data_IF_813951432263
#
_entry.id   IF_813951432263
#
_cell.length_a   1.000
_cell.length_b   1.000
_cell.length_c   1.000
_cell.angle_alpha   90.00
_cell.angle_beta   90.00
_cell.angle_gamma   90.00
#
_symmetry.space_group_name_H-M   'P 1'
#
loop_
_entity.id
_entity.type
_entity.pdbx_description
1 polymer ?
#
# COMPACT_ATOMS: atom_id res chain seq x y z
N UNK A 1 25.96 -19.61 -15.28
CA UNK A 1 25.99 -20.43 -13.83
C UNK A 1 26.37 -19.21 -12.88
N UNK A 2 26.58 -17.61 -12.96
CA UNK A 2 26.78 -17.00 -12.15
C UNK A 2 25.39 -16.81 -11.08
N UNK A 3 24.13 -17.74 -11.30
CA UNK A 3 23.07 -16.79 -10.37
C UNK A 3 23.07 -18.68 -9.71
N UNK A 4 24.00 -19.18 -9.58
CA UNK A 4 23.44 -20.78 -8.28
C UNK A 4 24.27 -20.35 -6.91
N UNK A 5 24.91 -19.17 -6.65
CA UNK A 5 25.72 -19.05 -5.52
C UNK A 5 25.56 -18.08 -4.60
N UNK A 6 24.55 -17.71 -4.08
CA UNK A 6 23.78 -16.76 -3.63
C UNK A 6 22.72 -17.08 -2.66
N UNK A 7 22.25 -18.28 -2.87
CA UNK A 7 20.94 -18.86 -1.98
C UNK A 7 21.36 -19.97 -1.32
N UNK A 8 22.90 -19.98 -0.22
CA UNK A 8 23.42 -20.84 0.90
C UNK A 8 22.94 -20.64 2.15
N UNK A 9 22.50 -19.44 2.64
CA UNK A 9 21.72 -19.00 3.77
C UNK A 9 20.52 -18.14 4.19
N UNK A 10 19.83 -19.18 3.67
CA UNK A 10 18.41 -18.50 4.19
C UNK A 10 18.39 -19.04 5.82
N UNK A 11 18.69 -18.13 6.59
CA UNK A 11 18.68 -17.80 8.01
C UNK A 11 17.15 -18.15 8.16
N UNK A 12 16.38 -18.94 8.80
CA UNK A 12 15.10 -18.89 9.74
C UNK A 12 15.15 -18.11 11.02
N UNK A 13 14.83 -17.19 11.28
CA UNK A 13 14.93 -16.00 12.29
C UNK A 13 13.89 -16.93 13.09
N UNK A 14 13.62 -17.32 13.88
CA UNK A 14 13.07 -17.99 15.13
C UNK A 14 12.14 -16.61 15.47
N UNK A 15 10.17 -16.63 15.20
CA UNK A 15 9.11 -16.47 15.54
C UNK A 15 9.29 -14.90 16.67
N UNK A 16 10.15 -15.44 18.22
CA UNK A 16 10.38 -15.06 18.86
C UNK A 16 11.67 -14.29 19.40
N UNK A 17 12.61 -14.48 18.23
CA UNK A 17 13.90 -13.75 17.64
C UNK A 17 13.60 -12.62 16.67
N UNK A 18 12.11 -12.65 16.23
CA UNK A 18 11.67 -11.46 15.61
C UNK A 18 10.95 -10.22 16.71
N UNK A 19 12.21 -9.78 17.81
CA UNK A 19 11.90 -9.15 18.42
C UNK A 19 12.34 -7.31 17.78
N UNK A 20 11.09 -7.40 16.95
CA UNK A 20 11.17 -5.80 16.23
C UNK A 20 12.39 -5.68 15.25
N UNK A 21 12.24 -5.81 14.10
CA UNK A 21 12.64 -5.16 13.20
C UNK A 21 12.74 -3.73 13.53
N UNK A 22 13.46 -2.82 13.67
CA UNK A 22 13.27 -1.61 13.86
C UNK A 22 12.66 -1.11 12.72
N UNK A 23 11.91 -0.89 12.62
CA UNK A 23 10.77 0.09 11.52
C UNK A 23 11.68 1.30 11.57
N UNK A 24 12.78 1.48 10.77
CA UNK A 24 13.78 3.00 10.56
C UNK A 24 12.44 3.82 10.62
N UNK A 25 13.07 4.95 12.06
CA UNK A 25 11.60 5.74 12.26
C UNK A 25 11.42 6.46 10.51
N UNK A 26 10.14 6.31 10.74
CA UNK A 26 9.62 6.45 9.30
C UNK A 26 9.19 8.24 9.18
N UNK A 27 9.36 9.09 8.67
CA UNK A 27 9.25 10.34 8.57
C UNK A 27 7.38 10.30 9.01
N UNK A 28 6.81 11.25 9.98
CA UNK A 28 5.23 11.30 9.84
C UNK A 28 5.54 12.22 9.56
N UNK A 29 4.73 12.78 8.24
CA UNK A 29 4.60 14.22 8.13
C UNK A 29 3.11 14.99 8.82
N UNK A 30 3.45 15.83 9.15
CA UNK A 30 2.56 16.89 9.99
C UNK A 30 1.80 17.36 9.60
N UNK A 31 0.28 16.84 9.10
CA UNK A 31 -0.99 16.81 8.44
C UNK A 31 -2.05 16.69 9.47
N UNK A 32 -2.57 17.33 9.16
CA UNK A 32 -3.92 17.10 10.50
C UNK A 32 -5.38 17.12 9.67
N UNK A 33 -5.36 17.25 7.97
CA UNK A 33 -6.27 16.97 7.30
C UNK A 33 -6.53 15.85 5.83
N UNK A 34 -6.71 14.61 6.23
CA UNK A 34 -7.01 13.64 5.17
C UNK A 34 -8.00 14.04 3.96
N UNK A 35 -7.78 14.75 2.91
CA UNK A 35 -8.75 14.86 2.24
C UNK A 35 -8.80 14.56 1.31
N UNK A 36 -7.64 12.73 0.80
CA UNK A 36 -8.02 12.29 -0.57
C UNK A 36 -8.46 10.58 0.63
N UNK A 37 -9.67 10.68 0.13
CA UNK A 37 -10.22 9.46 0.80
C UNK A 37 -9.13 8.33 0.58
N UNK A 38 -9.10 7.54 -1.00
CA UNK A 38 -8.59 6.49 -1.20
C UNK A 38 -7.81 7.08 -2.26
N UNK A 39 -6.63 6.15 -2.09
CA UNK A 39 -5.74 5.89 -3.13
C UNK A 39 -4.64 4.52 -3.95
N UNK A 40 -4.56 4.13 -4.55
CA UNK A 40 -3.72 3.17 -4.91
C UNK A 40 -2.01 3.98 -4.32
N UNK A 41 -0.99 3.25 -3.80
CA UNK A 41 -0.13 3.49 -3.14
C UNK A 41 1.13 2.40 -3.55
N UNK A 42 2.23 2.55 -3.89
CA UNK A 42 3.27 2.30 -4.20
C UNK A 42 3.86 2.03 -5.94
N UNK A 43 4.45 0.77 -6.03
CA UNK A 43 5.21 0.71 -7.37
C UNK A 43 4.17 0.21 -8.14
N UNK A 44 3.08 0.62 -8.84
CA UNK A 44 2.46 -0.62 -9.80
C UNK A 44 2.88 -0.99 -10.76
N UNK A 45 3.02 -2.49 -10.56
CA UNK A 45 3.64 -3.24 -11.84
C UNK A 45 2.69 -4.77 -11.66
N UNK A 46 2.83 -5.15 -12.58
CA UNK A 46 2.17 -7.13 -12.99
C UNK A 46 0.58 -6.76 -13.05
N UNK A 47 -0.10 -8.22 -12.99
CA UNK A 47 -1.20 -8.74 -13.15
C UNK A 47 -2.23 -7.62 -11.99
N UNK A 48 -1.80 -7.80 -10.99
CA UNK A 48 -2.65 -7.82 -9.50
C UNK A 48 -3.25 -6.05 -9.77
N UNK A 49 -2.00 -4.56 -10.34
CA UNK A 49 -2.13 -3.80 -10.14
C UNK A 49 -2.95 -3.60 -11.71
N UNK A 50 -2.74 -4.58 -12.70
CA UNK A 50 -3.73 -4.72 -14.14
C UNK A 50 -5.37 -4.78 -14.22
N UNK A 51 -5.35 -5.56 -12.93
CA UNK A 51 -6.78 -6.17 -12.57
C UNK A 51 -7.39 -4.91 -11.42
N UNK A 52 -6.52 -4.47 -10.70
CA UNK A 52 -7.13 -2.87 -9.86
C UNK A 52 -7.45 -1.66 -11.07
N UNK A 53 -6.71 -1.58 -11.78
CA UNK A 53 -6.96 -0.54 -12.63
C UNK A 53 -7.63 -0.31 -13.80
N UNK A 54 -8.05 -1.76 -14.40
CA UNK A 54 -9.38 -1.84 -15.08
C UNK A 54 -10.68 -1.70 -14.38
N UNK A 55 -10.33 -2.06 -13.18
CA UNK A 55 -11.66 -1.76 -12.36
C UNK A 55 -12.05 -0.29 -12.06
N UNK A 56 -10.83 0.33 -11.62
CA UNK A 56 -10.83 1.62 -11.27
C UNK A 56 -11.23 2.64 -12.70
N UNK A 57 -10.95 2.35 -13.60
CA UNK A 57 -11.19 2.58 -15.44
C UNK A 57 -12.35 3.20 -15.69
N UNK A 58 -13.30 2.44 -15.20
CA UNK A 58 -14.87 2.05 -14.61
C UNK A 58 -15.48 3.28 -14.52
N UNK A 59 -14.33 4.12 -13.49
CA UNK A 59 -15.58 4.84 -12.55
C UNK A 59 -15.71 6.20 -13.33
N UNK A 60 -16.37 6.85 -13.21
CA UNK A 60 -16.87 8.34 -13.52
C UNK A 60 -16.28 9.09 -12.77
N UNK A 61 -15.55 8.94 -11.85
CA UNK A 61 -14.79 9.89 -10.99
C UNK A 61 -13.24 9.83 -10.93
N UNK A 62 -12.96 10.95 -11.10
CA UNK A 62 -10.85 10.97 -10.69
C UNK A 62 -10.41 9.82 -9.95
N UNK A 63 -9.42 8.87 -10.05
CA UNK A 63 -9.04 8.23 -9.12
C UNK A 63 -7.54 8.68 -8.42
N UNK A 64 -6.58 8.30 -7.62
CA UNK A 64 -5.53 8.87 -7.65
C UNK A 64 -4.64 7.74 -7.21
N UNK A 65 -3.60 7.27 -7.95
CA UNK A 65 -2.28 6.66 -8.30
C UNK A 65 -1.15 7.31 -7.32
N UNK A 66 -0.66 7.25 -5.75
CA UNK A 66 0.82 7.78 -4.98
C UNK A 66 1.60 6.81 -5.35
N UNK A 67 2.75 6.92 -6.53
CA UNK A 67 3.86 5.88 -6.65
C UNK A 67 4.24 5.79 -8.17
N UNK A 68 5.20 5.23 -8.15
CA UNK A 68 5.75 4.89 -9.84
C UNK A 68 5.28 4.19 -10.44
N UNK A 69 4.51 3.85 -11.66
CA UNK A 69 3.50 2.50 -12.10
C UNK A 69 4.60 2.42 -13.51
N UNK A 70 5.04 0.77 -13.72
CA UNK A 70 5.41 0.68 -14.68
C UNK A 70 5.15 0.97 -16.53
N UNK A 71 5.56 1.05 -17.51
CA UNK A 71 5.26 2.04 -18.38
C UNK A 71 4.71 1.24 -19.05
N UNK A 72 4.32 -0.33 -19.06
CA UNK A 72 3.50 -1.34 -19.92
C UNK A 72 1.99 -0.66 -18.97
N UNK A 73 1.64 -0.72 -18.06
CA UNK A 73 0.41 -0.08 -17.14
C UNK A 73 -0.09 1.33 -17.43
N UNK A 74 1.23 2.36 -17.49
CA UNK A 74 0.77 3.73 -17.58
C UNK A 74 0.20 3.72 -18.90
N UNK A 75 1.32 3.42 -20.11
CA UNK A 75 0.18 3.42 -21.47
C UNK A 75 -1.12 2.66 -21.46
N UNK A 76 -1.46 1.65 -20.99
CA UNK A 76 -2.06 1.46 -21.03
C UNK A 76 -3.87 2.26 -20.92
N UNK A 77 -3.13 2.83 -19.14
CA UNK A 77 -4.56 3.25 -18.28
C UNK A 77 -4.50 4.77 -18.19
N UNK A 78 -3.01 5.53 -19.24
CA UNK A 78 -3.21 7.35 -19.18
C UNK A 78 -4.60 7.54 -19.49
N UNK A 79 -5.01 7.49 -20.53
CA UNK A 79 -6.14 8.15 -20.70
C UNK A 79 -7.39 7.71 -20.19
N UNK A 80 -7.17 7.13 -18.96
CA UNK A 80 -8.66 6.58 -17.72
C UNK A 80 -8.86 7.93 -16.98
N UNK A 81 -9.63 7.70 -15.88
CA UNK A 81 -9.98 8.49 -14.38
C UNK A 81 -8.57 8.52 -14.07
N UNK A 82 -8.08 7.73 -14.02
CA UNK A 82 -6.43 7.37 -13.19
C UNK A 82 -5.33 8.39 -13.07
N UNK A 83 -5.38 9.25 -12.21
CA UNK A 83 -4.33 10.42 -12.13
C UNK A 83 -3.26 9.92 -11.44
N UNK A 84 -2.30 9.86 -12.46
CA UNK A 84 -0.91 9.45 -12.26
C UNK A 84 0.17 10.35 -11.50
N UNK A 85 0.36 10.21 -10.65
CA UNK A 85 1.49 11.21 -9.38
C UNK A 85 2.98 11.29 -9.87
N UNK A 86 3.42 9.86 -10.36
CA UNK A 86 4.60 9.98 -10.77
C UNK A 86 4.34 9.33 -12.24
N UNK A 87 5.34 9.43 -12.99
CA UNK A 87 5.38 8.70 -14.50
C UNK A 87 6.55 7.75 -14.50
N UNK A 88 6.78 6.81 -15.96
CA UNK A 88 7.89 5.78 -15.88
C UNK A 88 8.54 6.96 -16.08
N UNK A 89 10.04 6.55 -14.97
CA UNK A 89 11.28 6.66 -15.14
C UNK A 89 11.03 8.66 -14.22
N UNK A 90 10.22 8.66 -14.08
CA UNK A 90 9.78 9.81 -12.93
C UNK A 90 9.26 9.83 -11.96
N UNK A 91 9.93 9.44 -10.76
CA UNK A 91 9.43 9.22 -9.52
C UNK A 91 9.50 10.44 -8.44
N UNK A 92 8.20 10.70 -8.06
CA UNK A 92 8.48 11.54 -6.92
C UNK A 92 9.31 11.41 -5.89
N UNK A 93 9.81 13.33 -5.21
CA UNK A 93 10.92 13.20 -4.27
C UNK A 93 9.88 12.62 -3.24
N UNK A 94 10.55 12.34 -2.17
CA UNK A 94 10.79 11.59 -0.92
C UNK A 94 9.30 12.56 -0.35
N UNK A 95 9.74 13.74 0.04
CA UNK A 95 8.87 14.38 0.84
C UNK A 95 7.30 14.95 -0.07
N UNK A 96 7.19 14.93 -1.16
CA UNK A 96 6.26 14.79 -2.06
C UNK A 96 5.41 13.53 -1.97
N UNK A 97 5.80 12.65 -2.01
CA UNK A 97 5.46 11.38 -1.35
C UNK A 97 4.66 11.30 -0.32
N UNK A 98 5.19 11.79 0.68
CA UNK A 98 5.04 11.58 2.15
C UNK A 98 4.14 12.97 1.95
N UNK A 99 3.79 13.66 1.69
CA UNK A 99 2.77 14.79 1.93
C UNK A 99 1.72 13.99 1.22
N UNK A 100 1.63 13.43 0.09
CA UNK A 100 0.61 12.87 -0.87
C UNK A 100 -0.27 11.62 0.31
N UNK A 101 0.61 11.09 0.82
CA UNK A 101 0.41 9.52 1.68
C UNK A 101 -0.30 10.29 3.07
N UNK A 102 -0.01 11.45 3.76
CA UNK A 102 -0.26 11.99 5.04
C UNK A 102 -1.76 12.66 4.92
N UNK A 103 -2.41 12.76 3.57
CA UNK A 103 -3.47 13.25 3.28
C UNK A 103 -4.09 12.06 2.69
N UNK A 104 -4.10 11.10 2.65
CA UNK A 104 -4.54 9.79 2.55
C UNK A 104 -5.66 8.78 3.66
N UNK A 105 -6.96 8.85 3.63
CA UNK A 105 -7.40 7.57 4.42
C UNK A 105 -7.42 6.24 4.38
N UNK A 106 -7.22 6.03 3.45
CA UNK A 106 -7.38 4.36 2.87
C UNK A 106 -6.60 4.61 1.44
N UNK A 107 -5.36 3.63 1.53
CA UNK A 107 -4.28 2.74 0.85
C UNK A 107 -4.40 1.86 0.20
N UNK A 108 -5.14 1.61 -0.65
CA UNK A 108 -4.96 0.28 -1.54
C UNK A 108 -3.97 -0.67 -2.14
N UNK A 109 -2.75 -1.19 -1.65
CA UNK A 109 -1.61 -2.45 -1.92
C UNK A 109 -2.03 -3.43 -2.38
N UNK A 110 -1.57 -3.54 -3.68
CA UNK A 110 -2.12 -4.87 -4.55
C UNK A 110 -0.53 -5.50 -4.56
N UNK A 111 0.23 -5.75 -3.76
CA UNK A 111 1.41 -7.09 -3.53
C UNK A 111 0.88 -8.34 -3.47
N UNK A 112 1.20 -9.20 -4.60
CA UNK A 112 0.96 -10.25 -5.33
C UNK A 112 1.32 -11.49 -4.74
N UNK A 113 2.83 -11.04 -4.29
CA UNK A 113 3.85 -11.88 -3.55
C UNK A 113 3.64 -12.53 -1.82
N UNK A 114 3.63 -13.43 -1.96
CA UNK A 114 4.47 -14.12 -0.54
C UNK A 114 5.49 -13.46 0.14
N UNK A 115 5.50 -12.13 0.29
CA UNK A 115 6.59 -11.86 1.15
C UNK A 115 6.91 -12.52 2.38
N UNK A 116 7.80 -13.10 2.49
CA UNK A 116 8.57 -13.33 3.63
C UNK A 116 9.14 -12.44 3.89
N UNK A 117 8.93 -11.64 4.66
CA UNK A 117 9.46 -10.38 5.86
C UNK A 117 9.77 -9.03 5.39
N UNK A 118 9.53 -9.23 3.97
CA UNK A 118 9.67 -7.62 3.84
C UNK A 118 8.52 -6.93 3.47
N UNK A 119 8.09 -6.11 4.58
CA UNK A 119 7.09 -4.74 4.76
C UNK A 119 7.67 -4.21 3.35
N UNK A 120 6.79 -3.52 2.43
CA UNK A 120 7.10 -2.15 1.59
C UNK A 120 7.48 -0.82 2.27
N UNK A 121 8.49 -0.67 2.15
CA UNK A 121 8.34 0.66 1.82
C UNK A 121 7.19 2.08 2.37
N UNK A 122 7.17 1.73 1.06
CA UNK A 122 5.54 2.42 0.97
C UNK A 122 4.27 2.12 1.50
N UNK A 123 4.24 0.82 2.32
CA UNK A 123 3.43 0.60 3.23
C UNK A 123 3.98 1.19 4.96
N UNK A 124 5.04 1.28 4.94
CA UNK A 124 5.56 1.26 6.75
C UNK A 124 5.14 2.92 6.71
N UNK A 125 5.68 3.70 5.00
CA UNK A 125 4.92 5.18 5.07
C UNK A 125 3.58 5.62 5.52
N UNK A 126 2.93 4.55 5.18
CA UNK A 126 1.57 4.79 5.06
C UNK A 126 1.29 4.45 6.50
N UNK A 127 1.76 3.49 7.35
CA UNK A 127 1.46 2.84 8.82
C UNK A 127 1.96 4.28 9.41
N UNK A 128 2.99 4.90 9.66
CA UNK A 128 3.37 6.34 10.04
C UNK A 128 2.80 7.25 9.77
N UNK A 129 1.71 7.45 8.87
CA UNK A 129 0.79 8.45 8.41
C UNK A 129 -1.00 8.07 9.15
N UNK A 130 -0.65 7.38 9.56
CA UNK A 130 -2.33 6.93 9.91
C UNK A 130 -2.98 6.82 8.58
N UNK A 131 -2.33 5.87 8.11
CA UNK A 131 -3.35 5.25 6.29
C UNK A 131 -4.17 4.27 6.75
N UNK A 132 -5.38 3.51 6.76
CA UNK A 132 -6.13 2.74 6.65
C UNK A 132 -5.70 2.12 5.23
N UNK A 133 -4.92 0.10 5.34
CA UNK A 133 -4.53 -0.37 4.90
C UNK A 133 -5.56 -1.20 3.79
N UNK A 134 -5.78 -1.21 2.45
CA UNK A 134 -6.82 -1.56 1.95
C UNK A 134 -5.88 -2.65 1.30
N UNK A 135 -6.00 -4.09 1.25
CA UNK A 135 -5.06 -4.81 0.60
C UNK A 135 -6.21 -6.34 -0.03
N UNK A 136 -5.63 -6.90 -0.98
CA UNK A 136 -6.05 -8.57 -0.92
C UNK A 136 -5.70 -9.77 0.13
N UNK A 137 -6.34 -10.71 0.39
CA UNK A 137 -6.02 -11.17 1.47
C UNK A 137 -4.81 -11.98 1.25
N UNK A 138 -3.72 -12.21 2.03
CA UNK A 138 -2.15 -12.73 1.83
C UNK A 138 -1.61 -12.83 3.19
N UNK A 139 -0.37 -13.40 3.73
CA UNK A 139 0.55 -13.77 4.60
C UNK A 139 0.51 -12.16 5.30
N UNK A 140 0.48 -10.93 4.67
CA UNK A 140 1.51 -9.91 5.32
C UNK A 140 -0.28 -9.18 5.78
N UNK A 141 -1.25 -8.90 5.08
CA UNK A 141 -2.60 -8.54 5.44
C UNK A 141 -2.69 -9.43 7.24
N UNK A 142 -2.64 -10.49 6.83
CA UNK A 142 -2.59 -11.41 8.18
C UNK A 142 -1.58 -10.88 9.53
N UNK A 143 -0.57 -10.66 9.14
CA UNK A 143 0.37 -9.91 9.81
C UNK A 143 -0.27 -8.45 10.75
N UNK A 144 -0.38 -7.72 9.74
CA UNK A 144 -0.85 -6.56 10.21
C UNK A 144 -2.31 -6.44 10.71
N UNK A 145 -3.40 -7.22 10.76
CA UNK A 145 -4.12 -8.05 11.87
C UNK A 145 -3.87 -8.43 13.29
N UNK A 146 -2.75 -8.91 12.96
CA UNK A 146 -1.94 -9.53 14.20
C UNK A 146 -1.08 -8.80 15.42
N UNK A 147 -0.87 -7.22 14.65
CA UNK A 147 -0.29 -6.41 15.32
C UNK A 147 -1.06 -5.23 15.27
N UNK A 148 -2.86 -5.73 15.57
CA UNK A 148 -3.96 -4.39 15.63
C UNK A 148 -3.65 -3.69 14.52
N UNK A 149 -2.97 -3.23 13.33
CA UNK A 149 -3.23 -2.13 12.94
C UNK A 149 -4.52 -2.17 11.82
N UNK A 150 -4.63 -1.00 11.81
CA UNK A 150 -6.10 -1.23 10.61
C UNK A 150 -6.16 -1.38 9.33
N UNK A 151 -6.41 -2.56 8.79
CA UNK A 151 -6.27 -3.25 7.77
C UNK A 151 -7.46 -4.03 7.85
N UNK A 152 -7.91 -3.66 6.05
CA UNK A 152 -9.06 -4.11 5.61
C UNK A 152 -8.40 -5.57 4.15
N UNK A 153 -9.21 -6.47 4.36
CA UNK A 153 -8.28 -7.92 3.84
C UNK A 153 -10.11 -8.27 2.82
N UNK A 154 -9.55 -8.22 1.27
CA UNK A 154 -10.41 -8.95 0.64
C UNK A 154 -10.12 -9.99 -0.24
N UNK A 155 -11.44 -10.52 -0.49
CA UNK A 155 -10.79 -12.44 -1.38
C UNK A 155 -10.43 -11.88 -2.74
N UNK A 156 -10.50 -10.83 -3.35
CA UNK A 156 -10.19 -10.31 -4.77
C UNK A 156 -10.28 -8.43 -5.22
N UNK A 157 -9.71 -8.17 -5.77
CA UNK A 157 -9.85 -6.81 -6.45
C UNK A 157 -10.72 -6.33 -6.56
N UNK A 158 -11.48 -7.02 -7.55
CA UNK A 158 -12.89 -7.40 -7.79
C UNK A 158 -13.90 -6.98 -6.50
N UNK A 159 -13.61 -7.98 -5.02
CA UNK A 159 -14.16 -7.47 -3.94
C UNK A 159 -13.54 -6.51 -3.71
N UNK A 160 -12.91 -5.59 -3.42
CA UNK A 160 -12.21 -4.82 -2.89
C UNK A 160 -12.73 -3.48 -3.29
N UNK A 161 -12.95 -3.34 -4.62
CA UNK A 161 -13.40 -2.43 -5.81
C UNK A 161 -15.13 -2.21 -5.63
N UNK A 162 -15.75 -3.32 -4.89
CA UNK A 162 -16.99 -3.30 -4.83
C UNK A 162 -17.55 -2.26 -3.90
N UNK A 163 -16.52 -2.40 -2.76
CA UNK A 163 -16.71 -1.88 -1.36
C UNK A 163 -16.13 -0.68 -1.17
N UNK A 164 -15.41 -0.12 -2.33
CA UNK A 164 -14.60 1.04 -1.89
C UNK A 164 -15.14 1.92 -1.55
N UNK A 165 -16.52 2.21 -2.02
CA UNK A 165 -17.91 3.73 -1.98
C UNK A 165 -18.42 3.43 -0.85
N UNK A 166 -17.97 1.89 0.14
CA UNK A 166 -18.71 1.79 1.37
C UNK A 166 -17.63 0.93 2.64
N UNK A 167 -16.94 1.81 2.63
CA UNK A 167 -15.54 1.37 3.25
C UNK A 167 -16.08 2.09 5.15
N UNK A 168 -16.03 1.11 5.85
CA UNK A 168 -16.37 1.14 7.11
C UNK A 168 -15.75 2.64 7.07
N UNK A 169 -16.07 3.70 8.68
CA UNK A 169 -15.60 5.20 8.92
C UNK A 169 -13.97 4.73 9.55
N UNK A 170 -13.38 5.85 8.85
CA UNK A 170 -11.88 5.96 8.93
C UNK A 170 -11.41 6.10 10.66
N UNK A 171 -12.39 7.35 11.28
CA UNK A 171 -12.11 7.89 12.54
C UNK A 171 -12.69 6.94 13.31
N UNK A 172 -13.56 5.89 13.35
CA UNK A 172 -14.05 4.88 14.15
C UNK A 172 -12.70 3.70 13.94
N UNK A 173 -12.35 3.30 12.94
CA UNK A 173 -11.25 2.26 12.48
C UNK A 173 -9.92 2.44 13.24
N UNK A 174 -9.34 4.18 13.34
CA UNK A 174 -8.45 4.46 13.93
C UNK A 174 -8.67 4.47 15.45
N UNK A 175 -9.91 4.54 15.76
CA UNK A 175 -9.84 4.57 17.43
C UNK A 175 -9.95 3.25 17.70
N UNK A 176 -10.49 2.08 16.93
CA UNK A 176 -10.75 0.48 18.12
C UNK A 176 -9.11 0.28 17.51
N UNK A 177 -8.19 0.64 16.65
CA UNK A 177 -6.91 0.47 16.91
C UNK A 177 -6.04 1.00 17.46
N UNK A 178 -4.93 0.67 18.65
CA UNK A 178 -4.80 1.84 19.19
C UNK A 178 -3.33 2.10 18.51
N UNK A 179 -3.45 3.66 17.78
CA UNK A 179 -2.53 4.18 16.96
C UNK A 179 -0.78 4.79 17.54
N UNK A 180 -0.83 3.93 18.66
CA UNK A 180 0.77 4.16 19.53
C UNK A 180 1.89 3.01 18.84
N UNK A 181 2.55 3.71 17.43
CA UNK A 181 3.49 3.10 17.15
C UNK A 181 4.62 4.68 17.74
N UNK A 182 5.00 4.02 18.72
CA UNK A 182 5.84 4.23 19.62
C UNK A 182 7.61 4.81 19.09
#
# INVERSE_FOLDING_TARGET
EHIKKGISEVHYINPDELKYINHPIVPMFSNKEKDIDCASIGYANGKAYDELFESISKLDKPFIHIGMVSNVLYEKYKSSCIKFHAMPGNALSYDRYLSLISRTKYGIFMYAHDYSFTTSGAMLDAMSNNTVILTIANTFAAYLDSIDYPVLSFDSSEKLFEQIDNLPDYDDLLKKHNPIIA
#
